data_IF_913512324232
#
_entry.id   IF_913512324232
#
_cell.length_a   1.000
_cell.length_b   1.000
_cell.length_c   1.000
_cell.angle_alpha   90.00
_cell.angle_beta   90.00
_cell.angle_gamma   90.00
#
_symmetry.space_group_name_H-M   'P 1'
#
loop_
_entity.id
_entity.type
_entity.pdbx_description
1 polymer ?
#
# COMPACT_ATOMS: atom_id res chain seq x y z
N UNK A 1 4.43 50.28 24.95
CA UNK A 1 4.27 49.07 24.15
C UNK A 1 3.16 49.40 23.31
N UNK A 2 2.86 48.88 21.89
CA UNK A 2 1.44 49.13 21.54
C UNK A 2 0.39 48.10 21.94
N UNK A 3 -0.47 48.33 22.56
CA UNK A 3 -1.35 47.39 22.66
C UNK A 3 -1.62 46.23 21.86
N UNK A 4 -2.37 47.09 20.49
CA UNK A 4 -2.44 46.04 19.30
C UNK A 4 -1.49 44.85 18.93
N UNK A 5 -0.13 45.42 18.83
CA UNK A 5 0.74 44.25 18.77
C UNK A 5 1.13 43.20 19.76
N UNK A 6 0.52 43.33 21.15
CA UNK A 6 0.16 42.38 22.06
C UNK A 6 -0.28 41.20 21.56
N UNK A 7 -1.90 41.72 20.87
CA UNK A 7 -3.30 41.14 20.58
C UNK A 7 -3.21 40.04 19.50
N UNK A 8 -1.96 41.08 18.65
CA UNK A 8 -1.57 39.86 17.19
C UNK A 8 -0.31 39.16 17.53
N UNK A 9 0.52 39.57 18.49
CA UNK A 9 1.95 38.74 18.77
C UNK A 9 1.76 37.40 18.89
N UNK A 10 0.35 36.77 19.92
CA UNK A 10 -0.06 34.82 19.37
C UNK A 10 -0.53 34.83 18.51
N UNK A 11 -1.30 35.38 17.77
CA UNK A 11 -1.87 34.72 16.46
C UNK A 11 -0.69 34.65 15.27
N UNK A 12 0.43 35.54 15.29
CA UNK A 12 1.29 35.88 14.43
C UNK A 12 2.27 34.40 14.43
N UNK A 13 2.96 34.44 15.55
CA UNK A 13 3.09 33.24 16.31
C UNK A 13 2.57 31.84 15.74
N UNK A 14 1.56 31.59 16.07
CA UNK A 14 0.82 30.47 16.10
C UNK A 14 0.78 29.73 14.42
N UNK A 15 -0.01 31.11 14.00
CA UNK A 15 0.54 31.53 12.16
C UNK A 15 1.58 30.75 11.43
N UNK A 16 2.50 31.32 11.89
CA UNK A 16 4.06 30.40 11.71
C UNK A 16 4.48 29.31 12.11
N UNK A 17 3.79 28.76 13.24
CA UNK A 17 3.98 27.58 13.84
C UNK A 17 2.90 26.33 12.85
N UNK A 18 2.05 26.64 12.56
CA UNK A 18 1.08 26.48 11.79
C UNK A 18 1.65 25.78 10.54
N UNK A 19 2.10 26.90 10.00
CA UNK A 19 2.73 27.00 8.65
C UNK A 19 3.73 25.78 8.24
N UNK A 20 4.63 25.83 9.20
CA UNK A 20 5.80 24.83 9.70
C UNK A 20 5.21 23.41 10.00
N UNK A 21 4.08 23.30 10.93
CA UNK A 21 3.72 21.89 11.08
C UNK A 21 3.11 21.63 10.07
N UNK A 22 2.37 22.36 9.20
CA UNK A 22 1.40 21.67 7.25
C UNK A 22 3.19 21.41 6.69
N UNK A 23 3.94 22.21 6.65
CA UNK A 23 5.12 21.07 5.14
C UNK A 23 5.71 20.64 6.29
N UNK A 24 5.81 20.26 7.20
CA UNK A 24 6.92 18.76 8.04
C UNK A 24 5.86 17.96 7.93
N UNK A 25 4.44 17.92 8.02
CA UNK A 25 3.83 16.66 7.95
C UNK A 25 2.98 16.25 6.66
N UNK A 26 3.01 17.53 6.03
CA UNK A 26 2.98 16.99 3.98
C UNK A 26 4.87 16.70 3.84
N UNK A 27 5.51 16.69 3.59
CA UNK A 27 6.43 15.91 3.72
C UNK A 27 6.92 14.92 4.16
N UNK A 28 6.36 14.63 5.45
CA UNK A 28 6.54 13.26 6.43
C UNK A 28 5.16 12.64 5.78
N UNK A 29 4.39 13.17 5.33
CA UNK A 29 3.10 12.11 4.93
C UNK A 29 3.41 11.92 2.92
N UNK A 30 4.02 12.63 2.29
CA UNK A 30 4.69 12.08 1.10
C UNK A 30 5.56 11.37 1.07
N UNK A 31 6.94 10.71 2.17
CA UNK A 31 8.26 9.90 2.40
C UNK A 31 6.96 8.75 2.76
N UNK A 32 6.19 8.70 3.50
CA UNK A 32 5.61 7.48 3.69
C UNK A 32 4.68 7.13 3.12
N UNK A 33 4.03 7.71 2.22
CA UNK A 33 3.32 7.38 0.83
C UNK A 33 4.30 6.73 -0.31
N UNK A 34 5.30 7.38 -0.31
CA UNK A 34 6.05 6.80 -1.63
C UNK A 34 7.31 5.75 -0.94
N UNK A 35 7.51 5.24 0.01
CA UNK A 35 7.79 4.34 0.44
C UNK A 35 6.83 3.34 0.62
N UNK A 36 5.37 3.21 1.02
CA UNK A 36 4.55 2.13 0.90
C UNK A 36 4.22 1.75 -0.68
N UNK A 37 3.87 2.80 -1.40
CA UNK A 37 3.97 2.62 -2.94
C UNK A 37 5.13 1.91 -3.57
N UNK A 38 6.02 2.47 -3.19
CA UNK A 38 7.31 1.71 -3.46
C UNK A 38 7.50 0.12 -3.19
N UNK A 39 6.76 -0.24 -2.41
CA UNK A 39 7.33 -1.15 -1.47
C UNK A 39 5.95 -2.24 -1.81
N UNK A 40 4.73 -1.77 -2.01
CA UNK A 40 3.35 -2.80 -1.80
C UNK A 40 2.92 -2.79 -3.65
N UNK A 41 3.29 -1.70 -4.16
CA UNK A 41 2.26 -1.58 -5.22
C UNK A 41 3.43 -1.79 -6.67
N UNK A 42 4.68 -1.41 -6.59
CA UNK A 42 5.45 -2.27 -7.28
C UNK A 42 5.68 -3.50 -7.26
N UNK A 43 5.80 -3.94 -5.56
CA UNK A 43 6.38 -5.48 -5.71
C UNK A 43 4.77 -6.36 -6.25
N UNK A 44 3.90 -5.95 -5.96
CA UNK A 44 2.50 -6.53 -6.86
C UNK A 44 2.64 -6.18 -8.17
N UNK A 45 2.78 -4.80 -8.51
CA UNK A 45 3.14 -4.78 -10.14
C UNK A 45 3.81 -6.06 -10.51
N UNK A 46 5.06 -5.91 -10.32
CA UNK A 46 5.90 -6.91 -10.73
C UNK A 46 5.69 -8.13 -10.63
N UNK A 47 4.88 -8.63 -9.75
CA UNK A 47 4.36 -10.08 -9.29
C UNK A 47 2.98 -10.05 -10.68
N UNK A 48 2.38 -9.56 -10.94
CA UNK A 48 1.65 -9.60 -12.16
C UNK A 48 2.48 -9.77 -13.30
N UNK A 49 3.13 -8.40 -13.69
CA UNK A 49 3.76 -8.64 -14.82
C UNK A 49 4.50 -9.86 -15.43
N UNK A 50 5.13 -10.51 -14.06
CA UNK A 50 5.81 -11.94 -14.33
C UNK A 50 4.92 -13.10 -14.29
N UNK A 51 3.56 -12.60 -13.69
CA UNK A 51 2.39 -14.05 -13.52
C UNK A 51 2.04 -14.97 -14.89
N UNK A 52 2.56 -15.89 -14.65
CA UNK A 52 1.86 -16.76 -15.84
C UNK A 52 0.75 -17.65 -14.99
N UNK A 53 -0.68 -17.09 -15.44
CA UNK A 53 -1.46 -18.44 -14.79
C UNK A 53 -1.44 -19.68 -15.30
N UNK A 54 -1.49 -20.30 -16.67
CA UNK A 54 -0.93 -21.27 -16.96
C UNK A 54 0.18 -22.38 -15.83
N UNK A 55 1.34 -21.66 -15.59
CA UNK A 55 2.75 -22.15 -15.17
C UNK A 55 2.00 -22.27 -13.75
N UNK A 56 1.27 -21.41 -12.64
CA UNK A 56 0.88 -21.52 -11.79
C UNK A 56 0.10 -22.67 -11.85
N UNK A 57 -1.16 -22.50 -12.44
CA UNK A 57 -2.19 -23.77 -12.66
C UNK A 57 -1.35 -25.36 -12.65
N UNK A 58 -0.48 -25.84 -13.38
CA UNK A 58 0.05 -26.64 -13.66
C UNK A 58 1.43 -27.21 -12.22
N UNK A 59 1.86 -26.42 -11.66
CA UNK A 59 2.40 -25.89 -10.55
C UNK A 59 1.30 -26.72 -9.47
N UNK A 60 -0.09 -25.82 -9.62
CA UNK A 60 -1.28 -26.27 -8.47
C UNK A 60 -1.78 -27.73 -8.81
N UNK A 61 -2.08 -28.15 -9.95
CA UNK A 61 -2.40 -29.32 -10.38
C UNK A 61 -1.59 -30.43 -10.15
N UNK A 62 -0.04 -29.70 -9.80
CA UNK A 62 1.21 -31.00 -9.93
C UNK A 62 1.10 -30.85 -8.24
N UNK A 63 1.04 -30.43 -7.35
CA UNK A 63 1.55 -30.05 -6.05
C UNK A 63 0.26 -31.29 -4.91
N UNK A 64 -0.87 -31.63 -5.58
CA UNK A 64 -2.11 -32.15 -4.89
C UNK A 64 -2.96 -31.77 -4.13
N UNK A 65 -2.61 -29.91 -3.74
CA UNK A 65 -2.88 -29.09 -3.12
C UNK A 65 -4.77 -28.90 -3.69
N UNK A 66 -5.21 -29.43 -4.89
CA UNK A 66 -6.71 -29.40 -5.51
C UNK A 66 -6.94 -30.41 -5.01
N UNK A 67 -7.68 -30.01 -4.44
CA UNK A 67 -9.24 -31.42 -4.03
C UNK A 67 -10.32 -31.65 -4.97
N UNK A 68 -10.29 -30.75 -5.50
CA UNK A 68 -11.76 -30.73 -7.06
C UNK A 68 -11.19 -30.95 -7.94
N UNK A 69 -9.69 -31.32 -8.30
CA UNK A 69 -9.48 -31.07 -9.68
C UNK A 69 -8.07 -32.54 -9.48
N UNK A 70 -8.02 -33.35 -10.09
CA UNK A 70 -6.93 -34.82 -10.34
C UNK A 70 -5.71 -34.09 -11.16
N UNK A 71 -4.43 -34.74 -10.69
CA UNK A 71 -3.69 -34.21 -12.12
C UNK A 71 -3.58 -34.41 -13.18
N UNK A 72 -4.66 -34.47 -13.63
CA UNK A 72 -4.88 -34.20 -15.22
C UNK A 72 -5.77 -33.17 -15.53
N UNK A 73 -6.12 -32.35 -14.86
CA UNK A 73 -6.97 -31.34 -14.68
C UNK A 73 -8.28 -31.86 -14.55
N UNK A 74 -8.80 -32.94 -14.48
CA UNK A 74 -10.15 -33.65 -14.62
C UNK A 74 -10.86 -33.22 -12.78
N UNK A 75 -12.16 -32.61 -12.58
CA UNK A 75 -12.70 -32.58 -11.66
C UNK A 75 -13.09 -33.91 -10.86
N UNK A 76 -12.49 -34.39 -9.93
CA UNK A 76 -13.13 -34.72 -8.54
C UNK A 76 -13.80 -35.24 -8.58
N UNK A 77 -14.90 -35.58 -8.03
CA UNK A 77 -16.59 -36.49 -7.81
C UNK A 77 -15.87 -36.32 -6.12
N UNK A 78 -16.63 -35.13 -5.06
CA UNK A 78 -16.18 -34.95 -3.88
C UNK A 78 -17.29 -35.97 -2.69
N UNK A 79 -18.13 -36.06 -3.57
CA UNK A 79 -19.10 -36.88 -3.04
C UNK A 79 -19.20 -38.85 -2.76
N UNK A 80 -18.43 -39.27 -3.52
CA UNK A 80 -17.72 -40.07 -3.29
C UNK A 80 -17.33 -40.49 -1.59
#
# INVERSE_FOLDING_TARGET
>A
MDPAKLRNFRVGRALRAMGIATVVSTVVTGVVVYMYTKKEISTIRKFYHSYDPQLEWNVLLNSGILKTVNKDGSLVDLED
#
